data_IF_788811295718
#
_entry.id   IF_788811295718
#
_cell.length_a   1.000
_cell.length_b   1.000
_cell.length_c   1.000
_cell.angle_alpha   90.00
_cell.angle_beta   90.00
_cell.angle_gamma   90.00
#
_symmetry.space_group_name_H-M   'P 1'
#
loop_
_entity.id
_entity.type
_entity.pdbx_description
1 polymer ?
#
# COMPACT_ATOMS: atom_id res chain seq x y z
N UNK A 1 14.35 -50.34 18.93
CA UNK A 1 13.33 -48.99 18.99
C UNK A 1 13.87 -47.73 18.51
N UNK A 2 15.22 -47.45 18.60
CA UNK A 2 15.49 -46.06 18.76
C UNK A 2 16.00 -45.38 17.60
N UNK A 3 15.79 -45.93 16.05
CA UNK A 3 16.09 -45.47 14.94
C UNK A 3 15.17 -44.80 14.35
N UNK A 4 13.70 -45.25 14.17
CA UNK A 4 12.44 -44.66 13.70
C UNK A 4 12.23 -43.07 14.67
N UNK A 5 12.41 -43.43 15.65
CA UNK A 5 12.39 -41.77 16.75
C UNK A 5 13.32 -40.93 16.32
N UNK A 6 14.65 -41.57 15.91
CA UNK A 6 15.42 -40.21 15.24
C UNK A 6 14.93 -39.67 13.70
N UNK A 7 14.37 -40.81 12.77
CA UNK A 7 14.09 -39.98 11.78
C UNK A 7 13.26 -39.55 12.00
N UNK A 8 12.03 -39.42 12.96
CA UNK A 8 10.46 -38.84 13.15
C UNK A 8 11.03 -37.44 13.76
N UNK A 9 11.55 -37.40 14.70
CA UNK A 9 12.49 -36.01 15.33
C UNK A 9 13.42 -35.40 13.75
N UNK A 10 13.97 -36.08 12.96
CA UNK A 10 14.51 -35.49 12.21
C UNK A 10 13.39 -34.77 10.59
N UNK A 11 12.46 -34.77 10.52
CA UNK A 11 11.55 -34.57 9.49
C UNK A 11 10.76 -33.53 10.33
N UNK A 12 10.62 -33.78 11.46
CA UNK A 12 9.49 -32.49 12.30
C UNK A 12 10.34 -31.32 12.17
N UNK A 13 11.75 -31.45 12.90
CA UNK A 13 12.04 -30.21 12.76
C UNK A 13 12.85 -29.37 11.05
N UNK A 14 12.92 -31.10 10.14
CA UNK A 14 12.88 -30.00 8.86
C UNK A 14 11.61 -29.62 8.35
N UNK A 15 10.50 -29.92 8.77
CA UNK A 15 9.03 -29.47 8.32
C UNK A 15 8.74 -28.08 9.44
N UNK A 16 9.64 -27.78 10.22
CA UNK A 16 9.51 -26.71 11.43
C UNK A 16 10.60 -25.84 10.67
N UNK A 17 11.68 -25.76 10.15
CA UNK A 17 12.79 -25.24 9.49
C UNK A 17 12.14 -24.54 7.70
N UNK A 18 11.51 -25.60 7.36
CA UNK A 18 10.84 -25.10 6.03
C UNK A 18 9.35 -24.26 6.26
N UNK A 19 8.38 -24.50 7.45
CA UNK A 19 7.77 -23.97 7.42
C UNK A 19 7.83 -22.56 7.84
N UNK A 20 8.99 -22.41 8.56
CA UNK A 20 9.12 -20.86 9.22
C UNK A 20 10.17 -19.93 7.89
N UNK A 21 11.04 -21.14 7.38
CA UNK A 21 11.03 -20.19 5.93
C UNK A 21 10.79 -19.18 4.86
N UNK A 22 9.32 -20.18 4.95
CA UNK A 22 8.33 -20.05 3.95
C UNK A 22 7.16 -19.11 4.40
N UNK A 23 7.16 -18.93 5.83
CA UNK A 23 7.17 -17.59 6.63
C UNK A 23 7.30 -16.66 6.23
N UNK A 24 8.86 -16.65 6.72
CA UNK A 24 9.73 -15.23 6.37
C UNK A 24 9.71 -14.78 4.83
N UNK A 25 9.33 -15.93 4.12
CA UNK A 25 9.90 -15.44 3.08
C UNK A 25 8.41 -14.94 2.20
N UNK A 26 7.33 -15.36 2.88
CA UNK A 26 5.90 -14.46 2.52
C UNK A 26 5.84 -13.08 3.02
N UNK A 27 6.39 -13.42 4.56
CA UNK A 27 5.64 -11.85 5.32
C UNK A 27 7.05 -11.10 4.52
N UNK A 28 8.60 -11.39 3.95
CA UNK A 28 8.97 -10.33 3.41
C UNK A 28 8.59 -9.72 1.91
N UNK A 29 7.80 -10.93 1.08
CA UNK A 29 7.87 -10.90 -0.33
C UNK A 29 6.43 -9.72 0.05
N UNK A 30 5.58 -10.06 1.15
CA UNK A 30 4.32 -8.60 1.04
C UNK A 30 4.82 -7.48 1.41
N UNK A 31 5.54 -7.25 2.28
CA UNK A 31 6.13 -6.25 3.01
C UNK A 31 7.30 -5.09 2.39
N UNK A 32 7.86 -6.12 1.78
CA UNK A 32 8.45 -5.38 0.73
C UNK A 32 8.10 -4.75 -0.58
N UNK A 33 6.47 -5.36 -1.26
CA UNK A 33 6.26 -4.81 -2.02
C UNK A 33 5.25 -3.62 -1.62
N UNK A 34 5.93 -2.62 -1.31
CA UNK A 34 5.04 -0.67 -1.50
C UNK A 34 4.64 -0.81 -3.04
N UNK A 35 3.30 -0.82 -2.83
CA UNK A 35 2.71 -0.67 -3.88
C UNK A 35 2.76 1.11 -4.31
N UNK A 36 4.29 1.19 -5.53
CA UNK A 36 4.11 2.79 -5.43
C UNK A 36 2.97 3.11 -7.13
N UNK A 37 1.88 3.83 -6.71
CA UNK A 37 0.84 4.49 -7.10
C UNK A 37 1.17 6.04 -7.58
N UNK A 38 0.86 5.99 -9.14
CA UNK A 38 1.15 7.28 -9.21
C UNK A 38 0.51 8.36 -8.60
N UNK A 39 0.58 9.57 -8.49
CA UNK A 39 0.00 10.52 -7.72
C UNK A 39 -1.08 11.16 -8.91
N UNK A 40 -2.04 11.20 -8.81
CA UNK A 40 -2.93 12.21 -9.98
C UNK A 40 -3.03 13.44 -10.15
N UNK A 41 -3.08 13.94 -10.90
CA UNK A 41 -3.30 15.99 -10.80
C UNK A 41 -4.48 16.08 -10.51
N UNK A 42 -4.94 16.93 -9.12
CA UNK A 42 -6.11 17.30 -8.91
C UNK A 42 -6.56 18.57 -9.16
N UNK A 43 -5.32 19.48 -9.36
CA UNK A 43 -4.98 20.66 -8.97
C UNK A 43 -6.57 21.38 -10.57
N UNK A 44 -7.33 22.12 -10.01
CA UNK A 44 -8.24 22.93 -10.79
C UNK A 44 -9.75 21.92 -10.77
N UNK A 45 -9.32 20.36 -10.41
CA UNK A 45 -10.68 19.75 -10.34
C UNK A 45 -11.40 20.08 -9.17
N UNK A 46 -13.15 20.27 -9.88
CA UNK A 46 -14.17 19.99 -8.48
C UNK A 46 -13.31 18.54 -7.80
N UNK A 47 -14.63 18.66 -6.42
CA UNK A 47 -14.36 17.82 -5.78
C UNK A 47 -15.21 16.56 -5.96
N UNK A 48 -16.17 16.41 -7.07
CA UNK A 48 -16.50 14.65 -7.59
C UNK A 48 -15.45 14.17 -8.56
N UNK A 49 -15.30 15.08 -9.53
CA UNK A 49 -13.84 14.42 -10.18
C UNK A 49 -12.84 13.93 -9.91
N UNK A 50 -12.46 15.12 -8.84
CA UNK A 50 -10.83 14.54 -7.61
C UNK A 50 -11.00 13.30 -7.12
N UNK A 51 -12.26 13.09 -6.04
CA UNK A 51 -12.95 11.66 -5.62
C UNK A 51 -12.97 10.56 -6.60
N UNK A 52 -13.66 10.52 -7.60
CA UNK A 52 -13.37 9.53 -9.12
C UNK A 52 -11.64 9.00 -9.47
N UNK A 53 -10.71 10.77 -9.72
CA UNK A 53 -9.49 10.36 -9.44
C UNK A 53 -8.39 9.47 -8.55
N UNK A 54 -8.91 9.48 -7.70
CA UNK A 54 -8.36 9.03 -6.67
C UNK A 54 -8.88 7.81 -6.55
N UNK A 55 -10.13 7.03 -6.81
CA UNK A 55 -10.83 6.04 -6.67
C UNK A 55 -10.13 4.99 -7.43
N UNK A 56 -9.70 5.50 -9.07
CA UNK A 56 -9.47 4.70 -9.95
C UNK A 56 -7.96 4.13 -9.44
N UNK A 57 -7.20 4.57 -8.74
CA UNK A 57 -5.83 4.10 -8.35
C UNK A 57 -6.26 3.71 -6.78
N UNK A 58 -7.02 3.77 -6.18
CA UNK A 58 -7.21 3.22 -4.87
C UNK A 58 -6.54 3.74 -3.76
N UNK A 59 -6.59 5.62 -4.00
CA UNK A 59 -6.21 6.05 -3.24
C UNK A 59 -7.18 7.05 -2.29
N UNK A 60 -6.85 7.31 -1.14
CA UNK A 60 -7.65 8.25 -0.23
C UNK A 60 -7.52 9.27 -0.13
N UNK A 61 -7.99 10.49 -0.12
CA UNK A 61 -7.64 12.02 0.17
C UNK A 61 -7.95 12.01 1.64
N UNK A 62 -7.26 13.13 2.12
CA UNK A 62 -7.59 13.94 3.29
C UNK A 62 -7.50 15.39 2.73
N UNK A 63 -9.24 15.94 3.17
CA UNK A 63 -9.32 17.39 3.01
C UNK A 63 -8.97 18.03 3.50
N UNK A 64 -8.74 19.15 3.59
CA UNK A 64 -7.94 20.47 4.74
C UNK A 64 -9.18 21.29 4.30
N UNK A 65 -8.93 22.44 5.08
CA UNK A 65 -9.67 23.92 5.08
C UNK A 65 -9.24 24.22 3.64
N UNK A 66 -10.61 25.42 3.40
CA UNK A 66 -10.51 25.87 2.30
C UNK A 66 -9.12 26.89 2.47
N UNK A 67 -8.32 26.94 1.56
CA UNK A 67 -7.66 28.24 1.17
C UNK A 67 -7.67 29.28 0.00
N UNK A 68 -7.91 30.59 0.02
CA UNK A 68 -7.36 31.56 -0.56
C UNK A 68 -6.62 31.75 -1.56
N UNK A 69 -6.78 31.50 -3.29
CA UNK A 69 -6.34 31.44 -3.91
C UNK A 69 -6.53 32.54 -5.42
N UNK A 70 -5.56 33.14 -5.68
CA UNK A 70 -5.70 34.26 -6.74
C UNK A 70 -5.94 33.66 -8.25
N UNK A 71 -5.72 32.28 -8.27
CA UNK A 71 -5.31 31.66 -9.37
C UNK A 71 -6.34 30.88 -10.16
N UNK A 72 -7.01 30.43 -8.77
CA UNK A 72 -8.30 29.18 -8.86
C UNK A 72 -9.27 29.05 -8.33
N UNK A 73 -10.73 29.21 -9.40
CA UNK A 73 -12.16 29.62 -8.86
C UNK A 73 -12.43 28.38 -7.65
N UNK A 74 -13.10 29.58 -7.01
CA UNK A 74 -13.38 28.72 -5.49
C UNK A 74 -14.51 27.90 -6.20
N UNK A 75 -14.17 26.58 -5.30
CA UNK A 75 -15.11 25.43 -4.89
C UNK A 75 -13.71 24.23 -5.98
N UNK A 76 -12.56 24.39 -6.23
CA UNK A 76 -12.01 23.85 -7.05
C UNK A 76 -11.16 23.28 -6.10
N UNK A 77 -9.75 22.10 -6.35
CA UNK A 77 -8.91 22.21 -5.52
C UNK A 77 -7.83 22.88 -6.00
N UNK A 78 -7.60 24.33 -5.15
CA UNK A 78 -6.25 24.85 -5.01
C UNK A 78 -4.83 24.21 -5.19
N UNK A 79 -4.66 23.24 -3.72
CA UNK A 79 -3.80 22.59 -3.71
C UNK A 79 -3.78 21.18 -3.53
N UNK A 80 -2.77 20.11 -3.81
CA UNK A 80 -2.99 19.06 -3.86
C UNK A 80 -1.12 18.49 -2.88
N UNK A 81 -1.12 17.95 -1.96
CA UNK A 81 0.05 17.05 -1.68
C UNK A 81 -0.58 15.95 -0.84
N UNK A 82 0.46 14.69 -1.48
CA UNK A 82 1.56 15.08 -2.57
C UNK A 82 1.66 15.71 -3.90
N UNK A 83 2.16 16.21 -4.60
CA UNK A 83 2.30 16.72 -6.00
C UNK A 83 2.24 15.85 -6.76
N UNK A 84 1.58 15.67 -8.19
CA UNK A 84 1.33 14.78 -9.28
C UNK A 84 2.73 14.15 -9.57
N UNK A 85 2.43 12.96 -9.89
CA UNK A 85 4.07 12.56 -10.34
C UNK A 85 4.11 10.58 -10.07
#
# INVERSE_FOLDING_TARGET
MKGTFLLRLFFALAGIAIGSAVAVWVVLWIGTRAATVRVPDLAGLDMARAAAALDKVGLVARLQDGEFSATVATGLLARQRPAAG
#
